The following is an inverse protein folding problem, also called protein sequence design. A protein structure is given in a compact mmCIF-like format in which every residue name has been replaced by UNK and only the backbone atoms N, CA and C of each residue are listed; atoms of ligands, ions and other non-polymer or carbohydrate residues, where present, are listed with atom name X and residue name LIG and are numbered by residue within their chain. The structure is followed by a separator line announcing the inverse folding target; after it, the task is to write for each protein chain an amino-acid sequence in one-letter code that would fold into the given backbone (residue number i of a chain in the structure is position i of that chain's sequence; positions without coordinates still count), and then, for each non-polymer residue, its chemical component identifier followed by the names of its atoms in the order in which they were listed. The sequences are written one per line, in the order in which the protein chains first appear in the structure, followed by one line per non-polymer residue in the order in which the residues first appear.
data_IF_931840286342
#
_entry.id   IF_931840286342
#
_cell.length_a   1.000
_cell.length_b   1.000
_cell.length_c   1.000
_cell.angle_alpha   90.00
_cell.angle_beta   90.00
_cell.angle_gamma   90.00
#
_symmetry.space_group_name_H-M   'P 1'
#
loop_
_entity.id
_entity.type
_entity.pdbx_description
1 polymer ?
#
# COMPACT_ATOMS: atom_id res chain seq x y z
N UNK A 1 15.35 13.62 -4.88
CA UNK A 1 15.03 12.63 -4.07
C UNK A 1 14.14 12.46 -2.69
N UNK A 2 14.32 13.02 -1.50
CA UNK A 2 13.98 13.30 -0.85
C UNK A 2 12.94 13.37 -0.32
N UNK A 3 12.36 14.18 -1.06
CA UNK A 3 10.62 14.65 -1.40
C UNK A 3 9.89 13.60 -2.07
N UNK A 4 10.71 12.80 -2.57
CA UNK A 4 10.05 10.83 -3.10
C UNK A 4 9.39 10.21 -2.22
N UNK A 5 10.26 10.39 -1.26
CA UNK A 5 9.91 9.63 -0.54
C UNK A 5 8.46 10.05 0.61
N UNK A 6 8.54 11.01 0.56
CA UNK A 6 7.45 12.24 1.47
C UNK A 6 6.35 11.93 0.48
N UNK A 7 6.55 12.13 -0.78
CA UNK A 7 5.30 12.19 -1.92
C UNK A 7 5.00 10.62 -1.59
N UNK A 8 5.77 9.39 -1.58
CA UNK A 8 5.29 7.85 -1.47
C UNK A 8 4.21 8.28 -0.35
N UNK A 9 5.07 8.82 0.99
CA UNK A 9 4.72 8.72 2.34
C UNK A 9 2.74 9.00 2.08
N UNK A 10 3.44 9.95 1.52
CA UNK A 10 1.52 10.75 1.52
C UNK A 10 0.29 9.85 1.00
N UNK A 11 0.92 9.59 -0.64
CA UNK A 11 0.16 8.88 -1.25
C UNK A 11 -0.39 7.55 -0.65
N UNK A 12 0.66 6.63 -0.17
CA UNK A 12 0.24 5.51 0.76
C UNK A 12 -0.75 5.79 1.56
N UNK A 13 -0.89 7.07 2.63
CA UNK A 13 -1.39 6.89 3.56
C UNK A 13 -2.60 7.41 3.28
N UNK A 14 -2.78 8.30 1.87
CA UNK A 14 -4.06 8.65 1.02
C UNK A 14 -4.90 7.38 0.56
N UNK A 15 -4.27 6.15 -0.02
CA UNK A 15 -4.94 4.54 -0.09
C UNK A 15 -5.41 4.05 1.05
N UNK A 16 -4.60 4.13 1.85
CA UNK A 16 -4.70 2.99 2.65
C UNK A 16 -5.36 3.40 4.31
N UNK A 17 -4.85 4.82 4.68
CA UNK A 17 -5.83 5.02 5.66
C UNK A 17 -7.03 5.06 5.85
N UNK A 18 -7.92 4.10 6.80
CA UNK A 18 -9.32 4.14 7.01
C UNK A 18 -9.89 5.66 6.90
N UNK A 19 -9.17 6.74 7.28
CA UNK A 19 -9.82 8.30 7.34
C UNK A 19 -9.56 8.82 6.38
N UNK A 20 -8.81 8.89 5.03
CA UNK A 20 -8.49 9.46 4.12
C UNK A 20 -9.53 9.47 3.17
N UNK A 21 -8.94 7.39 2.66
CA UNK A 21 -10.01 6.74 1.94
C UNK A 21 -11.09 7.23 1.40
N UNK A 22 -11.15 7.43 -0.04
CA UNK A 22 -12.58 7.29 -0.71
C UNK A 22 -13.60 6.53 0.12
N UNK A 23 -13.22 5.39 0.57
CA UNK A 23 -13.78 4.01 1.31
C UNK A 23 -14.14 4.48 2.82
N UNK A 24 -13.95 5.58 3.45
CA UNK A 24 -13.79 5.61 4.62
C UNK A 24 -15.61 6.26 4.68
N UNK A 25 -16.56 6.04 4.14
CA UNK A 25 -17.96 6.03 3.59
C UNK A 25 -18.47 4.62 4.20
N UNK A 26 -18.34 3.71 4.31
CA UNK A 26 -18.45 2.36 4.42
C UNK A 26 -18.21 2.27 6.10
N UNK A 27 -19.68 1.74 6.97
CA UNK A 27 -19.28 2.03 8.21
C UNK A 27 -18.31 0.71 9.03
N UNK A 28 -18.14 -0.43 8.35
CA UNK A 28 -17.13 -1.41 8.72
C UNK A 28 -16.06 -1.20 8.31
N UNK A 29 -14.50 -0.75 8.96
CA UNK A 29 -13.48 -0.96 8.63
C UNK A 29 -12.63 -2.35 8.07
N UNK A 30 -13.40 -3.37 8.52
CA UNK A 30 -12.72 -5.02 7.29
C UNK A 30 -13.22 -4.72 6.05
N UNK A 31 -14.83 -4.31 5.44
CA UNK A 31 -14.94 -4.30 4.29
C UNK A 31 -14.31 -3.26 3.66
N UNK A 32 -13.55 -2.48 4.36
CA UNK A 32 -13.07 -1.35 3.68
C UNK A 32 -11.58 -2.15 3.18
N UNK A 33 -11.46 -2.53 4.10
CA UNK A 33 -9.90 -3.61 3.42
C UNK A 33 -10.45 -4.41 2.38
N UNK A 34 -10.63 -5.64 2.98
CA UNK A 34 -11.44 -6.48 1.77
C UNK A 34 -11.91 -6.23 0.33
N UNK A 35 -12.42 -4.71 0.53
CA UNK A 35 -12.69 -4.54 -1.28
C UNK A 35 -11.27 -4.17 -1.70
N UNK A 36 -10.19 -3.85 -1.18
CA UNK A 36 -9.08 -3.59 -1.51
C UNK A 36 -8.21 -4.60 -1.96
N UNK A 37 -7.94 -5.77 -0.94
CA UNK A 37 -7.94 -7.00 -1.00
C UNK A 37 -8.19 -7.84 -2.56
N UNK A 38 -9.64 -7.73 -2.09
CA UNK A 38 -10.40 -8.51 -3.37
C UNK A 38 -9.92 -7.85 -4.82
N UNK A 39 -9.98 -6.54 -5.16
CA UNK A 39 -9.74 -6.12 -6.14
C UNK A 39 -8.14 -6.31 -6.93
N UNK A 40 -7.18 -6.25 -5.51
CA UNK A 40 -5.77 -6.88 -5.70
C UNK A 40 -5.60 -8.22 -6.62
N UNK A 41 -6.76 -9.03 -5.30
CA UNK A 41 -6.48 -10.64 -6.48
C UNK A 41 -7.17 -10.88 -7.42
N UNK A 42 -8.26 -9.85 -8.07
CA UNK A 42 -8.74 -9.59 -9.35
C UNK A 42 -7.54 -9.27 -10.73
N UNK A 43 -6.78 -8.56 -10.17
CA UNK A 43 -5.76 -7.89 -10.91
C UNK A 43 -4.66 -8.94 -10.85
N UNK A 44 -3.82 -9.34 -10.07
CA UNK A 44 -2.81 -10.57 -9.82
C UNK A 44 -3.66 -11.79 -10.56
N UNK A 45 -4.57 -11.86 -10.36
CA UNK A 45 -5.26 -13.62 -11.36
C UNK A 45 -5.30 -12.84 -12.14
N UNK A 46 -5.65 -12.37 -12.69
CA UNK A 46 -5.89 -11.53 -14.63
C UNK A 46 -4.55 -11.38 -15.14
N UNK A 47 -3.78 -10.73 -14.95
CA UNK A 47 -2.27 -11.09 -14.73
C UNK A 47 -1.65 -12.32 -15.21
N UNK A 48 -1.58 -13.71 -13.98
CA UNK A 48 -1.62 -14.33 -13.85
C UNK A 48 -1.62 -14.87 -14.54
N UNK A 49 -2.81 -15.17 -15.35
CA UNK A 49 -3.91 -16.09 -15.81
C UNK A 49 -3.66 -15.95 -17.41
N UNK A 50 -4.29 -14.77 -17.69
CA UNK A 50 -4.08 -13.97 -19.43
C UNK A 50 -2.65 -13.74 -19.64
N UNK A 51 -1.90 -13.33 -19.31
CA UNK A 51 -0.72 -13.53 -19.52
C UNK A 51 0.61 -14.26 -20.33
N UNK A 52 0.19 -15.42 -18.61
CA UNK A 52 1.27 -16.77 -18.81
C UNK A 52 0.49 -18.30 -19.36
N UNK A 53 -0.51 -17.94 -19.22
CA UNK A 53 -1.96 -19.28 -19.35
C UNK A 53 -1.25 -20.14 -18.80
N UNK A 54 -0.93 -20.30 -17.23
CA UNK A 54 -0.69 -20.94 -16.26
C UNK A 54 -0.67 -20.63 -15.10
N UNK A 55 -1.50 -21.78 -14.21
CA UNK A 55 -2.32 -21.73 -13.19
C UNK A 55 -0.99 -21.62 -12.12
N UNK A 56 0.25 -21.94 -12.28
CA UNK A 56 1.51 -21.72 -11.11
C UNK A 56 1.74 -20.78 -11.36
N UNK A 57 2.19 -19.73 -12.71
CA UNK A 57 2.45 -18.91 -12.85
C UNK A 57 1.90 -17.79 -12.04
N UNK A 58 0.50 -17.87 -11.96
CA UNK A 58 -0.74 -17.08 -11.66
C UNK A 58 -0.40 -17.33 -9.88
N UNK A 59 0.13 -18.25 -9.00
CA UNK A 59 0.81 -18.81 -7.91
C UNK A 59 1.67 -17.75 -7.62
N UNK A 60 2.72 -17.71 -8.57
CA UNK A 60 4.09 -17.31 -7.68
C UNK A 60 3.81 -15.34 -8.41
N UNK A 61 2.90 -15.25 -8.97
CA UNK A 61 2.36 -13.74 -8.97
C UNK A 61 2.02 -13.38 -7.67
N UNK A 62 1.03 -13.95 -7.38
CA UNK A 62 0.49 -13.51 -6.38
C UNK A 62 1.38 -13.66 -5.15
N UNK A 63 1.95 -14.78 -4.89
CA UNK A 63 3.26 -14.64 -3.39
C UNK A 63 4.56 -13.16 -3.97
N UNK A 64 4.69 -13.34 -5.05
CA UNK A 64 5.67 -12.23 -5.46
C UNK A 64 4.52 -10.63 -5.38
N UNK A 65 3.45 -10.34 -5.28
CA UNK A 65 2.56 -8.88 -4.69
C UNK A 65 2.53 -9.07 -3.35
N UNK A 66 2.43 -10.15 -2.33
CA UNK A 66 2.33 -10.18 -1.39
C UNK A 66 4.20 -9.69 -0.48
N UNK A 67 5.17 -10.41 -1.48
CA UNK A 67 6.38 -10.07 -0.86
C UNK A 67 6.56 -8.29 -1.02
N UNK A 68 6.32 -7.96 -2.06
CA UNK A 68 5.98 -6.42 -2.79
C UNK A 68 5.51 -5.23 -1.22
N UNK A 69 4.20 -5.67 -1.19
CA UNK A 69 3.10 -5.35 -0.46
C UNK A 69 3.86 -5.31 0.61
N UNK A 70 4.08 -6.26 1.25
CA UNK A 70 5.24 -6.37 2.50
C UNK A 70 6.26 -5.38 2.62
N UNK A 71 7.50 -5.48 1.52
CA UNK A 71 8.59 -4.67 1.87
C UNK A 71 7.92 -3.10 1.47
N UNK A 72 6.99 -2.63 0.82
CA UNK A 72 6.59 -1.24 0.69
C UNK A 72 5.91 -0.99 1.89
N UNK A 73 4.73 -1.37 2.68
CA UNK A 73 4.73 -1.24 4.29
C UNK A 73 5.26 -1.17 4.83
N UNK A 74 6.73 -1.68 5.31
CA UNK A 74 7.57 -2.16 6.23
C UNK A 74 8.17 -0.50 6.05
N UNK A 75 7.99 -0.31 4.88
CA UNK A 75 9.08 1.19 4.43
C UNK A 75 7.99 2.21 5.17
N UNK A 76 6.75 2.24 4.65
CA UNK A 76 5.60 3.09 5.54
C UNK A 76 5.58 3.42 6.82
N UNK A 77 5.77 2.02 7.05
CA UNK A 77 5.79 2.00 9.15
C UNK A 77 7.04 2.89 9.87
N UNK A 78 7.97 2.65 8.85
CA UNK A 78 9.11 3.20 9.53
C UNK A 78 8.94 5.22 9.30
N UNK A 79 8.62 5.73 8.03
CA UNK A 79 8.15 7.07 8.44
C UNK A 79 7.07 7.36 9.03
N UNK A 80 5.68 6.34 9.25
CA UNK A 80 4.97 6.46 10.04
C UNK A 80 4.99 6.72 11.76
N UNK A 81 6.38 5.41 12.35
CA UNK A 81 6.90 5.78 13.65
C UNK A 81 7.49 7.20 13.64
N UNK A 82 8.10 7.62 12.54
CA UNK A 82 8.57 8.85 11.86
C UNK A 82 7.80 10.17 12.67
N UNK A 83 6.54 10.31 11.76
CA UNK A 83 5.68 11.07 12.10
C UNK A 83 5.23 11.33 13.42
N UNK A 84 4.90 9.85 14.00
CA UNK A 84 4.11 9.38 15.16
C UNK A 84 5.22 10.05 16.80
N UNK A 85 6.74 9.90 16.74
CA UNK A 85 7.64 9.98 17.85
C UNK A 85 8.09 11.89 17.77
N UNK A 86 7.60 12.45 16.29
CA UNK A 86 7.80 13.70 15.92
C UNK A 86 9.33 14.07 15.56
N UNK A 87 9.97 13.38 14.90
CA UNK A 87 11.14 13.32 14.47
C UNK A 87 11.00 14.19 13.89
N UNK A 88 12.65 15.22 14.18
CA UNK A 88 13.12 16.90 13.53
C UNK A 88 13.52 16.50 12.19
N UNK A 89 13.93 15.27 11.41
CA UNK A 89 14.30 14.97 10.32
C UNK A 89 13.16 15.29 9.14
N UNK A 90 12.14 14.55 9.79
CA UNK A 90 11.08 14.20 9.17
C UNK A 90 10.04 15.91 8.87
N UNK A 91 10.17 16.58 9.96
CA UNK A 91 9.46 18.21 10.23
C UNK A 91 10.63 19.00 9.73
N UNK A 92 11.72 18.90 9.00
CA UNK A 92 12.18 19.57 8.55
C UNK A 92 11.90 19.00 7.02
N UNK A 93 12.16 17.92 6.97
CA UNK A 93 11.88 17.78 4.95
C UNK A 93 10.06 17.95 4.46
N UNK A 94 9.28 18.22 5.58
CA UNK A 94 8.27 18.56 5.12
C UNK A 94 8.17 20.06 5.47
N UNK A 95 8.81 20.93 5.61
CA UNK A 95 8.81 22.07 5.54
C UNK A 95 9.44 23.10 4.42
N UNK A 96 10.63 22.22 3.64
CA UNK A 96 10.98 22.29 2.04
C UNK A 96 10.19 22.44 1.12
#
# INVERSE_FOLDING_TARGET
MKEFGLWMYDNYEYIFNHNKNPLRHLPDPMARMWIMVVLSWMWSVTFGCLILGNVIFAGLSMAAHFLLLCMVTLTVSIFWQAERDGDVWLLQLRKK
#
